data_IF_948518507842
#
_entry.id   IF_948518507842
#
_cell.length_a   1.000
_cell.length_b   1.000
_cell.length_c   1.000
_cell.angle_alpha   90.00
_cell.angle_beta   90.00
_cell.angle_gamma   90.00
#
_symmetry.space_group_name_H-M   'P 1'
#
loop_
_entity.id
_entity.type
_entity.pdbx_description
1 polymer ?
#
# COMPACT_ATOMS: atom_id res chain seq x y z
N UNK A 1 -12.69 4.29 -4.25
CA UNK A 1 -11.79 5.53 -4.31
C UNK A 1 -10.59 4.75 -4.71
N UNK A 2 -10.03 3.49 -4.97
CA UNK A 2 -9.12 2.94 -5.48
C UNK A 2 -8.78 3.91 -7.08
N UNK A 3 -9.06 4.33 -7.51
CA UNK A 3 -9.16 4.43 -9.10
C UNK A 3 -8.49 6.09 -8.68
N UNK A 4 -9.02 6.76 -7.95
CA UNK A 4 -8.18 8.44 -7.85
C UNK A 4 -6.82 8.16 -7.47
N UNK A 5 -5.72 8.69 -7.92
CA UNK A 5 -4.14 7.99 -7.99
C UNK A 5 -4.30 9.78 -6.60
N UNK A 6 -2.93 9.26 -6.25
CA UNK A 6 -2.21 9.96 -5.33
C UNK A 6 -1.71 11.68 -5.79
N UNK A 7 -2.02 12.50 -5.34
CA UNK A 7 -1.89 13.95 -5.92
C UNK A 7 -0.42 14.31 -5.13
N UNK A 8 0.69 14.21 -6.08
CA UNK A 8 2.52 14.01 -4.84
C UNK A 8 2.76 15.66 -4.80
N UNK A 9 2.25 16.78 -5.15
CA UNK A 9 2.91 17.75 -4.89
C UNK A 9 1.95 18.47 -3.60
N UNK A 10 2.88 19.22 -3.26
CA UNK A 10 2.15 20.58 -2.28
C UNK A 10 0.82 21.58 -2.97
N UNK A 11 0.30 21.77 -2.02
CA UNK A 11 -1.06 22.43 -1.98
C UNK A 11 -0.12 24.27 -2.82
N UNK A 12 0.74 24.51 -2.62
CA UNK A 12 1.20 25.97 -3.54
C UNK A 12 1.26 25.25 -4.93
N UNK A 13 2.24 24.60 -4.96
CA UNK A 13 2.42 23.72 -6.66
C UNK A 13 0.81 23.67 -6.76
N UNK A 14 -0.05 23.20 -6.60
CA UNK A 14 -1.75 22.98 -6.90
C UNK A 14 -2.20 24.11 -7.34
N UNK A 15 -2.07 25.61 -6.52
CA UNK A 15 -2.84 27.10 -6.97
C UNK A 15 -1.79 27.60 -7.80
N UNK A 16 -0.28 27.29 -8.38
CA UNK A 16 0.27 27.89 -8.95
C UNK A 16 0.35 27.22 -10.17
N UNK A 17 -0.31 25.79 -10.57
CA UNK A 17 -0.83 25.11 -11.44
C UNK A 17 -2.13 24.88 -11.97
N UNK A 18 -2.71 25.69 -11.36
CA UNK A 18 -4.55 25.56 -11.54
C UNK A 18 -4.80 24.25 -11.36
N UNK A 19 -4.28 23.30 -10.50
CA UNK A 19 -4.55 21.65 -10.42
C UNK A 19 -5.21 21.59 -9.10
N UNK A 20 -5.56 22.78 -8.35
CA UNK A 20 -6.26 22.80 -6.98
C UNK A 20 -7.58 21.95 -6.94
N UNK A 21 -7.78 21.65 -7.81
CA UNK A 21 -9.46 20.85 -7.69
C UNK A 21 -8.77 19.04 -7.70
N UNK A 22 -7.71 18.91 -8.22
CA UNK A 22 -6.97 17.33 -8.12
C UNK A 22 -6.51 17.40 -6.62
N UNK A 23 -6.06 18.49 -6.27
CA UNK A 23 -5.09 18.40 -5.37
C UNK A 23 -6.46 17.80 -4.17
N UNK A 24 -7.70 18.99 -4.08
CA UNK A 24 -8.18 18.84 -2.87
C UNK A 24 -9.23 17.49 -2.65
N UNK A 25 -9.23 17.10 -4.24
CA UNK A 25 -10.47 15.73 -4.57
C UNK A 25 -8.98 14.14 -4.05
N UNK A 26 -7.94 14.55 -4.36
CA UNK A 26 -7.27 13.26 -3.64
C UNK A 26 -6.53 14.02 -2.04
N UNK A 27 -6.89 14.62 -1.22
CA UNK A 27 -6.94 15.17 -0.28
C UNK A 27 -7.94 14.93 0.79
N UNK A 28 -9.21 14.65 0.04
CA UNK A 28 -10.23 14.18 0.54
C UNK A 28 -10.16 12.73 0.62
N UNK A 29 -9.89 12.29 -0.49
CA UNK A 29 -9.72 10.82 -0.30
C UNK A 29 -8.48 9.73 0.82
N UNK A 30 -7.14 11.08 0.70
CA UNK A 30 -6.42 10.71 1.95
C UNK A 30 -6.93 10.89 3.10
N UNK A 31 -7.37 11.68 3.26
CA UNK A 31 -8.55 11.94 4.70
C UNK A 31 -9.38 10.72 5.54
N UNK A 32 -9.93 10.07 4.02
CA UNK A 32 -10.64 8.92 4.36
C UNK A 32 -10.09 7.79 4.63
N UNK A 33 -8.82 7.36 3.45
CA UNK A 33 -7.80 6.50 3.63
C UNK A 33 -7.37 6.35 5.05
N UNK A 34 -7.27 7.94 5.58
CA UNK A 34 -5.98 7.69 7.47
C UNK A 34 -7.38 7.37 7.99
N UNK A 35 -8.76 7.79 8.21
CA UNK A 35 -10.23 7.14 8.56
C UNK A 35 -10.45 5.71 8.55
N UNK A 36 -9.97 4.93 7.55
CA UNK A 36 -10.27 3.66 7.05
C UNK A 36 -9.23 2.95 7.68
N UNK A 37 -7.86 2.98 8.22
CA UNK A 37 -6.76 2.88 8.22
C UNK A 37 -7.07 2.55 9.97
N UNK A 38 -7.50 3.56 10.40
CA UNK A 38 -8.06 3.82 12.35
C UNK A 38 -9.26 2.91 12.47
N UNK A 39 -9.81 2.78 11.52
CA UNK A 39 -11.36 1.99 11.83
C UNK A 39 -10.84 0.64 11.85
N UNK A 40 -10.05 -0.25 10.92
CA UNK A 40 -9.41 -1.20 10.48
C UNK A 40 -8.86 -1.56 11.35
N UNK A 41 -7.59 -0.96 12.40
CA UNK A 41 -6.72 -1.40 13.41
C UNK A 41 -7.60 -1.37 14.62
N UNK A 42 -8.63 -0.51 14.86
CA UNK A 42 -9.48 -0.86 15.78
C UNK A 42 -10.79 -1.71 15.76
N UNK A 43 -11.44 -2.03 14.33
CA UNK A 43 -12.00 -3.25 14.66
C UNK A 43 -11.35 -4.45 14.20
N UNK A 44 -9.99 -5.15 14.13
CA UNK A 44 -9.60 -5.74 14.09
C UNK A 44 -8.89 -6.52 15.03
N UNK A 45 -8.31 -5.52 15.87
CA UNK A 45 -7.10 -5.56 16.99
C UNK A 45 -7.92 -6.40 18.12
N UNK A 46 -7.63 -7.47 18.42
CA UNK A 46 -8.06 -8.58 19.47
C UNK A 46 -6.92 -9.44 20.01
N UNK A 47 -7.29 -9.92 21.41
CA UNK A 47 -6.33 -10.91 22.08
C UNK A 47 -4.49 -10.62 21.99
N UNK A 48 -4.11 -9.19 21.17
CA UNK A 48 -3.10 -9.08 21.15
C UNK A 48 -2.26 -8.88 19.99
N UNK A 49 -3.29 -9.11 18.92
CA UNK A 49 -2.93 -9.49 17.59
C UNK A 49 -3.98 -8.38 16.73
N UNK A 50 -3.21 -8.25 15.44
CA UNK A 50 -3.64 -7.08 14.46
C UNK A 50 -4.43 -8.57 13.16
N UNK A 51 -5.07 -8.67 13.00
CA UNK A 51 -5.58 -9.48 11.93
C UNK A 51 -5.52 -8.79 10.40
N UNK A 52 -5.09 -10.09 10.05
CA UNK A 52 -4.99 -9.51 8.11
C UNK A 52 -5.87 -8.87 7.49
N UNK A 53 -7.38 -8.91 8.00
CA UNK A 53 -8.65 -8.73 7.29
C UNK A 53 -8.28 -7.37 7.22
N UNK A 54 -7.65 -6.72 8.24
CA UNK A 54 -7.77 -5.38 8.60
C UNK A 54 -6.90 -4.35 7.28
N UNK A 55 -6.00 -5.04 6.85
CA UNK A 55 -4.51 -4.61 5.64
C UNK A 55 -5.52 -4.48 4.11
N UNK A 56 -6.82 -5.77 4.37
CA UNK A 56 -7.29 -6.29 3.11
C UNK A 56 -8.67 -5.27 2.90
N UNK A 57 -9.51 -5.19 4.05
CA UNK A 57 -10.45 -3.79 4.31
C UNK A 57 -9.80 -2.54 3.46
N UNK A 58 -8.93 -1.99 3.98
CA UNK A 58 -8.14 -0.54 3.56
C UNK A 58 -7.67 -0.51 2.04
N UNK A 59 -7.07 -1.84 1.71
CA UNK A 59 -6.24 -1.92 0.36
C UNK A 59 -7.68 -2.36 -0.94
N UNK A 60 -8.26 -3.07 -0.25
CA UNK A 60 -9.42 -3.09 -0.88
C UNK A 60 -10.29 -1.73 -1.87
N UNK A 61 -10.50 -1.05 -0.79
CA UNK A 61 -11.33 0.52 -0.99
C UNK A 61 -10.00 1.40 -1.51
N UNK A 62 -9.25 1.37 -1.40
CA UNK A 62 -8.30 2.68 -1.29
C UNK A 62 -7.09 1.80 -2.37
N UNK A 63 -6.70 1.05 -2.49
CA UNK A 63 -5.40 0.40 -3.15
C UNK A 63 -3.81 0.40 -2.02
N UNK A 64 -3.03 -0.20 -2.86
CA UNK A 64 -1.90 -0.03 -1.89
C UNK A 64 -1.07 1.57 -1.85
N UNK A 65 -1.28 1.79 -3.32
CA UNK A 65 -0.57 3.36 -3.45
C UNK A 65 -1.14 4.38 -2.17
N UNK A 66 -2.29 4.33 -2.41
CA UNK A 66 -2.50 5.53 -1.45
C UNK A 66 -2.40 5.04 -0.07
N UNK A 67 -2.63 3.42 0.64
CA UNK A 67 -2.32 3.01 2.30
C UNK A 67 -0.81 3.65 2.62
N UNK A 68 -0.15 3.15 1.34
CA UNK A 68 1.41 3.45 1.74
C UNK A 68 1.77 5.04 1.70
N UNK A 69 1.43 5.86 1.01
CA UNK A 69 1.10 7.02 1.12
C UNK A 69 0.47 7.97 2.55
N UNK A 70 -0.11 7.05 3.35
CA UNK A 70 -0.64 7.57 4.43
C UNK A 70 -0.18 6.77 6.01
N UNK A 71 0.55 6.13 5.77
CA UNK A 71 1.47 5.45 6.51
C UNK A 71 2.97 6.11 6.35
N UNK A 72 3.02 6.49 5.23
CA UNK A 72 4.70 6.78 5.10
C UNK A 72 4.54 8.03 5.58
N UNK A 73 3.19 8.99 5.41
CA UNK A 73 3.12 10.52 5.92
C UNK A 73 3.19 10.19 7.46
N UNK A 74 2.73 9.27 7.95
CA UNK A 74 1.95 8.66 9.54
C UNK A 74 3.73 8.34 10.23
N UNK A 75 4.32 7.83 10.02
CA UNK A 75 5.82 7.70 10.13
C UNK A 75 6.74 8.30 10.18
N UNK A 76 6.99 9.53 9.25
CA UNK A 76 7.53 10.32 8.62
C UNK A 76 7.18 12.07 10.19
N UNK A 77 5.84 11.76 10.13
CA UNK A 77 5.33 12.88 11.22
C UNK A 77 6.09 12.52 13.12
N UNK A 78 6.12 11.38 12.94
CA UNK A 78 6.35 10.68 14.43
C UNK A 78 7.68 10.02 14.16
N UNK A 79 8.61 10.55 13.54
CA UNK A 79 10.24 10.01 13.45
C UNK A 79 11.14 9.47 14.56
N UNK A 80 10.61 10.26 15.63
CA UNK A 80 10.76 10.22 16.65
C UNK A 80 10.86 9.38 17.87
N UNK A 81 9.68 8.98 17.19
CA UNK A 81 8.80 7.45 18.00
C UNK A 81 9.87 6.69 17.53
N UNK A 82 10.05 5.57 18.94
CA UNK A 82 11.00 4.65 18.72
C UNK A 82 10.16 3.29 18.52
N UNK A 83 8.45 3.27 19.22
CA UNK A 83 7.78 2.12 18.67
C UNK A 83 7.67 2.54 17.22
N UNK A 84 8.37 2.58 16.10
CA UNK A 84 8.38 2.22 14.82
C UNK A 84 9.41 1.89 14.58
N UNK A 85 9.51 0.49 13.66
CA UNK A 85 10.60 -0.27 13.69
C UNK A 85 11.40 0.58 13.04
N UNK A 86 13.07 0.47 13.02
CA UNK A 86 14.11 0.98 12.02
C UNK A 86 13.47 0.66 10.74
N UNK A 87 12.95 -0.34 10.37
CA UNK A 87 12.74 -0.84 9.03
C UNK A 87 11.87 0.15 8.31
N UNK A 88 10.47 0.28 8.85
CA UNK A 88 9.62 0.95 8.75
C UNK A 88 9.97 2.42 8.81
N UNK A 89 10.64 3.22 9.63
CA UNK A 89 11.10 4.48 9.58
C UNK A 89 12.14 4.43 8.25
N UNK A 90 12.89 3.70 7.81
CA UNK A 90 13.85 3.69 6.75
C UNK A 90 12.91 3.53 5.70
N UNK A 91 12.27 2.68 5.10
CA UNK A 91 11.21 2.89 4.12
C UNK A 91 9.99 3.48 4.49
N UNK A 92 9.48 4.33 5.50
CA UNK A 92 9.25 6.13 5.30
C UNK A 92 9.55 6.99 4.51
N UNK A 93 11.20 7.36 5.00
CA UNK A 93 12.09 8.70 4.86
C UNK A 93 12.10 7.92 3.04
N UNK A 94 12.41 6.83 3.08
CA UNK A 94 12.72 6.19 0.92
C UNK A 94 11.84 7.11 0.51
N UNK A 95 10.00 7.16 1.18
CA UNK A 95 9.36 7.64 -0.31
C UNK A 95 9.56 9.30 -0.54
N UNK A 96 10.31 10.04 0.14
CA UNK A 96 10.62 11.18 -0.14
C UNK A 96 8.99 11.97 -0.41
N UNK A 97 8.36 11.83 0.53
CA UNK A 97 7.03 12.62 0.87
C UNK A 97 7.42 14.02 0.72
N UNK A 98 6.99 15.02 -0.21
CA UNK A 98 7.06 16.65 0.13
C UNK A 98 6.46 16.76 1.51
N UNK A 99 7.47 17.92 1.54
CA UNK A 99 6.55 18.93 3.20
C UNK A 99 5.61 19.70 2.29
N UNK A 100 4.28 19.81 3.09
CA UNK A 100 3.28 20.49 2.60
C UNK A 100 2.90 21.69 3.68
N UNK A 101 3.80 23.04 3.55
CA UNK A 101 3.47 23.75 4.53
C UNK A 101 2.33 24.78 4.13
N UNK A 102 1.78 24.88 4.82
CA UNK A 102 0.41 26.39 5.19
C UNK A 102 0.92 27.46 5.18
N UNK A 103 0.13 28.65 5.20
CA UNK A 103 0.59 30.10 5.54
C UNK A 103 1.62 30.08 6.72
N UNK A 104 1.68 29.72 7.79
CA UNK A 104 2.26 29.53 9.07
C UNK A 104 3.36 28.61 8.66
N UNK A 105 3.44 28.27 8.27
CA UNK A 105 4.67 27.59 7.99
C UNK A 105 4.38 25.76 8.43
N UNK A 106 3.14 25.40 9.22
CA UNK A 106 3.05 24.60 9.53
C UNK A 106 2.53 23.01 8.87
N UNK A 107 3.35 22.10 8.21
CA UNK A 107 2.99 20.83 7.55
C UNK A 107 2.26 19.95 7.31
N UNK A 108 1.00 20.66 6.49
CA UNK A 108 -0.71 19.99 6.57
C UNK A 108 -0.38 18.55 6.57
N UNK A 109 0.69 17.80 5.93
CA UNK A 109 0.76 16.32 6.26
C UNK A 109 0.34 15.40 7.55
N UNK A 110 0.80 16.82 8.91
CA UNK A 110 0.24 16.48 9.95
C UNK A 110 -1.07 16.20 10.16
N UNK A 111 -1.85 16.52 9.52
CA UNK A 111 -3.48 16.43 9.34
C UNK A 111 -3.79 15.04 8.74
N UNK A 112 -3.33 14.24 8.24
CA UNK A 112 -2.84 13.02 7.23
C UNK A 112 -2.54 11.82 8.41
N UNK A 113 -1.76 12.42 9.07
CA UNK A 113 -1.50 10.89 9.98
C UNK A 113 -2.29 10.43 10.99
N UNK A 114 -2.03 9.18 10.81
CA UNK A 114 -3.16 8.54 11.57
C UNK A 114 -2.68 8.26 13.07
N UNK A 115 -4.51 8.74 13.54
CA UNK A 115 -4.00 8.85 15.28
C UNK A 115 -4.54 7.68 15.77
N UNK A 116 -3.97 6.51 15.68
CA UNK A 116 -3.57 5.31 16.16
C UNK A 116 -2.78 4.43 16.87
N UNK A 117 -2.43 3.50 17.54
CA UNK A 117 -1.54 3.85 19.04
C UNK A 117 -0.22 3.02 17.70
N UNK A 118 1.24 4.15 17.67
CA UNK A 118 1.99 3.67 17.04
C UNK A 118 2.54 2.64 16.62
N UNK A 119 2.70 1.22 17.76
CA UNK A 119 3.08 0.30 17.86
C UNK A 119 1.95 -0.53 17.01
N UNK A 120 0.44 -0.11 16.68
CA UNK A 120 -0.57 -1.01 15.74
C UNK A 120 -0.40 -0.39 14.36
N UNK A 121 -0.13 0.83 14.51
CA UNK A 121 0.35 1.37 13.22
C UNK A 121 1.63 0.80 12.69
N UNK A 122 2.52 0.57 12.99
CA UNK A 122 3.72 0.04 12.80
C UNK A 122 3.59 -1.56 12.21
N UNK A 123 2.44 -2.20 13.31
CA UNK A 123 1.71 -3.63 13.17
C UNK A 123 1.92 -3.79 11.80
N UNK A 124 0.09 -2.90 11.33
CA UNK A 124 -0.55 -2.64 10.59
C UNK A 124 0.35 -2.37 8.96
N UNK A 125 1.47 -1.21 9.09
CA UNK A 125 2.51 -1.31 8.15
C UNK A 125 3.11 -2.36 7.34
N UNK A 126 3.86 -3.16 8.66
CA UNK A 126 4.33 -4.25 8.29
C UNK A 126 3.55 -5.36 7.58
N UNK A 127 2.79 -5.61 8.25
CA UNK A 127 1.16 -6.40 7.28
C UNK A 127 1.40 -5.94 6.22
N UNK A 128 1.13 -4.72 5.54
CA UNK A 128 0.62 -4.02 4.28
C UNK A 128 1.85 -4.12 3.49
N UNK A 129 3.32 -4.04 3.84
CA UNK A 129 4.06 -4.09 3.13
C UNK A 129 4.29 -5.89 2.92
N UNK A 130 4.15 -6.85 3.81
CA UNK A 130 4.28 -7.94 3.56
C UNK A 130 2.98 -8.70 2.43
N UNK A 131 1.58 -7.93 2.87
CA UNK A 131 0.89 -8.32 1.65
C UNK A 131 1.21 -8.47 0.14
N UNK A 132 1.50 -6.80 0.13
CA UNK A 132 2.03 -6.33 -1.21
C UNK A 132 2.80 -7.17 -1.82
N UNK A 133 4.12 -7.60 -1.21
CA UNK A 133 5.23 -8.57 -1.82
C UNK A 133 4.60 -9.42 -1.99
N UNK A 134 3.35 -10.02 -1.69
CA UNK A 134 3.19 -11.30 -1.87
C UNK A 134 1.97 -11.26 -3.11
N UNK A 135 1.34 -10.05 -3.18
CA UNK A 135 1.03 -9.91 -4.53
C UNK A 135 1.63 -9.50 -6.19
N UNK A 136 2.84 -8.90 -5.78
CA UNK A 136 3.50 -8.55 -6.56
C UNK A 136 3.93 -10.50 -6.89
N UNK A 137 4.72 -10.78 -6.33
CA UNK A 137 5.12 -12.48 -6.43
C UNK A 137 3.93 -13.05 -7.32
N UNK A 138 2.57 -13.10 -6.67
CA UNK A 138 1.35 -13.97 -7.59
C UNK A 138 1.51 -13.45 -8.58
N UNK A 139 1.15 -12.00 -9.13
CA UNK A 139 1.03 -11.09 -10.12
C UNK A 139 2.09 -11.78 -11.25
N UNK A 140 3.29 -11.76 -10.63
CA UNK A 140 4.81 -12.03 -11.21
C UNK A 140 4.59 -13.54 -11.88
N UNK A 141 4.24 -14.31 -11.65
CA UNK A 141 4.32 -15.71 -11.72
C UNK A 141 3.00 -16.07 -12.44
N UNK A 142 1.40 -15.43 -12.95
CA UNK A 142 0.45 -15.54 -13.31
C UNK A 142 1.09 -14.87 -14.58
N UNK A 143 1.59 -13.89 -14.72
CA UNK A 143 2.38 -13.37 -16.01
C UNK A 143 3.83 -14.46 -16.50
N UNK A 144 4.44 -14.90 -15.81
CA UNK A 144 5.23 -16.19 -16.34
C UNK A 144 4.39 -17.09 -16.97
N UNK A 145 3.20 -17.48 -16.29
CA UNK A 145 2.27 -18.76 -16.72
C UNK A 145 1.93 -18.40 -17.69
N UNK A 146 1.49 -17.24 -17.89
CA UNK A 146 0.21 -17.00 -19.27
C UNK A 146 1.34 -17.00 -20.29
N UNK A 147 2.77 -16.50 -20.16
CA UNK A 147 4.07 -16.45 -21.57
C UNK A 147 4.41 -17.82 -21.67
N UNK A 148 4.07 -19.04 -20.84
CA UNK A 148 4.72 -20.26 -21.57
C UNK A 148 4.00 -20.96 -22.52
N UNK A 149 4.75 -20.50 -23.73
CA UNK A 149 3.91 -21.51 -24.87
C UNK A 149 3.16 -22.66 -24.31
N UNK A 150 1.66 -23.01 -24.86
CA UNK A 150 1.20 -24.27 -25.15
C UNK A 150 2.04 -25.53 -26.03
N UNK A 151 3.38 -25.58 -25.93
CA UNK A 151 4.23 -26.33 -26.27
C UNK A 151 4.95 -27.31 -25.73
N UNK A 152 4.74 -28.25 -25.03
CA UNK A 152 4.83 -29.41 -25.45
C UNK A 152 3.51 -30.64 -24.64
N UNK A 153 2.58 -30.82 -24.99
CA UNK A 153 1.90 -32.43 -24.71
C UNK A 153 3.28 -33.34 -25.38
N UNK A 154 4.01 -34.46 -24.15
CA UNK A 154 4.85 -35.45 -25.37
C UNK A 154 3.88 -36.37 -25.88
N UNK A 155 3.46 -36.82 -27.24
CA UNK A 155 2.84 -37.79 -27.84
C UNK A 155 3.50 -38.64 -27.55
N UNK A 156 2.86 -39.65 -26.57
CA UNK A 156 3.11 -41.30 -26.04
C UNK A 156 2.81 -41.59 -27.41
N UNK A 157 4.00 -42.23 -28.47
CA UNK A 157 3.69 -43.18 -29.62
C UNK A 157 4.16 -44.68 -29.01
N UNK A 158 2.75 -45.59 -28.60
CA UNK A 158 3.14 -46.51 -28.56
C UNK A 158 2.99 -47.29 -29.76
N UNK A 159 5.00 -47.81 -29.81
CA UNK A 159 4.92 -48.90 -31.03
C UNK A 159 4.89 -50.37 -30.02
N UNK A 160 2.91 -50.79 -30.42
CA UNK A 160 2.98 -51.71 -30.73
C UNK A 160 3.43 -52.66 -31.51
N UNK A 161 4.50 -53.42 -31.00
CA UNK A 161 5.46 -54.43 -32.04
C UNK A 161 5.23 -56.16 -31.13
N UNK A 162 4.14 -56.62 -32.30
CA UNK A 162 3.81 -57.96 -31.50
C UNK A 162 3.05 -58.27 -33.23
N UNK A 163 3.24 -59.82 -34.20
CA UNK A 163 4.19 -60.59 -33.63
C UNK A 163 4.32 -61.62 -35.23
N UNK A 164 5.35 -62.05 -35.39
CA UNK A 164 5.34 -63.44 -36.53
C UNK A 164 6.78 -63.65 -36.72
N UNK A 165 7.22 -64.99 -37.13
CA UNK A 165 6.88 -66.36 -37.37
C UNK A 165 8.08 -67.23 -37.20
#
# INVERSE_FOLDING_TARGET
MKNLPVYKHPASYAREHDELAAYRASNQTNAACKEAIEAAIRDHYRDNRLDTAAVDQVVQQFGYDRAFHILAITVCQADWDRRYSPDNRAWANAMSIPANPDAWGTDRNCYLAVSSHPGLVDLFLSQTRKAYAQEQQKTSVRDMLKKLPETTSPKISAKSKSPER
#
